data_IF_721155785305
#
_entry.id   IF_721155785305
#
_cell.length_a   1.000
_cell.length_b   1.000
_cell.length_c   1.000
_cell.angle_alpha   90.00
_cell.angle_beta   90.00
_cell.angle_gamma   90.00
#
_symmetry.space_group_name_H-M   'P 1'
#
loop_
_entity.id
_entity.type
_entity.pdbx_description
1 polymer ?
#
# COMPACT_ATOMS: atom_id res chain seq x y z
N UNK A 1 -17.65 -12.24 13.72
CA UNK A 1 -17.56 -12.51 12.12
C UNK A 1 -17.80 -11.38 11.33
N UNK A 2 -17.36 -10.51 10.84
CA UNK A 2 -18.26 -9.61 10.04
C UNK A 2 -17.68 -9.67 8.60
N UNK A 3 -18.46 -10.66 7.88
CA UNK A 3 -18.04 -10.98 6.53
C UNK A 3 -17.98 -9.51 5.66
N UNK A 4 -17.64 -9.27 4.92
CA UNK A 4 -17.01 -7.10 4.68
C UNK A 4 -17.22 -7.93 3.34
N UNK A 5 -18.31 -8.19 2.70
CA UNK A 5 -18.55 -8.01 1.35
C UNK A 5 -17.75 -7.56 0.37
N UNK A 6 -16.98 -8.04 -0.46
CA UNK A 6 -16.63 -7.63 -1.69
C UNK A 6 -17.23 -6.57 -2.73
N UNK A 7 -16.74 -5.57 -2.41
CA UNK A 7 -16.88 -4.47 -3.27
C UNK A 7 -16.46 -4.26 -4.77
N UNK A 8 -16.92 -4.36 -5.39
CA UNK A 8 -16.53 -4.60 -7.10
C UNK A 8 -16.47 -2.85 -7.76
N UNK A 9 -15.31 -2.74 -7.89
CA UNK A 9 -15.41 -1.62 -8.28
C UNK A 9 -13.85 -1.48 -8.53
N UNK A 10 -13.55 -1.04 -9.71
CA UNK A 10 -11.93 -0.78 -10.50
C UNK A 10 -11.50 -2.16 -11.88
N UNK A 11 -11.02 -2.19 -13.29
CA UNK A 11 -10.79 -3.07 -13.37
C UNK A 11 -9.20 -3.29 -12.54
N UNK A 12 -8.65 -5.00 -12.33
CA UNK A 12 -7.76 -5.60 -11.67
C UNK A 12 -6.22 -5.04 -12.15
N UNK A 13 -6.35 -3.36 -12.23
CA UNK A 13 -4.87 -2.79 -12.33
C UNK A 13 -4.44 -2.45 -10.78
N UNK A 14 -3.03 -2.70 -10.59
CA UNK A 14 -2.57 -2.76 -9.10
C UNK A 14 -2.29 -0.84 -8.98
N UNK A 15 -1.76 -0.61 -10.03
CA UNK A 15 -1.36 1.16 -9.99
C UNK A 15 -2.54 2.10 -9.35
N UNK A 16 -3.81 1.33 -9.65
CA UNK A 16 -5.36 2.01 -9.21
C UNK A 16 -5.01 2.77 -7.48
N UNK A 17 -4.59 1.89 -7.28
CA UNK A 17 -4.97 2.09 -6.08
C UNK A 17 -3.56 3.11 -5.26
N UNK A 18 -2.78 3.87 -6.05
CA UNK A 18 -2.36 5.07 -5.92
C UNK A 18 -3.18 6.27 -5.64
N UNK A 19 -4.55 6.20 -6.46
CA UNK A 19 -5.66 7.16 -6.20
C UNK A 19 -6.80 7.02 -5.61
N UNK A 20 -7.65 8.03 -5.62
CA UNK A 20 -8.80 7.63 -4.69
C UNK A 20 -9.82 6.98 -5.99
N UNK A 21 -10.78 5.94 -5.20
CA UNK A 21 -11.31 5.33 -5.83
C UNK A 21 -12.36 6.07 -7.17
N UNK A 22 -13.22 7.15 -6.72
CA UNK A 22 -14.10 8.47 -7.90
C UNK A 22 -13.30 7.97 -9.02
N UNK A 23 -12.03 8.25 -9.45
CA UNK A 23 -11.18 8.42 -10.00
C UNK A 23 -10.51 7.63 -11.37
N UNK A 24 -10.60 6.07 -10.77
CA UNK A 24 -9.89 5.21 -11.23
C UNK A 24 -10.67 5.03 -12.94
N UNK A 25 -11.87 5.12 -12.96
CA UNK A 25 -12.47 4.81 -14.62
C UNK A 25 -11.45 5.42 -15.10
N UNK A 26 -11.49 6.99 -15.10
CA UNK A 26 -11.01 8.21 -15.45
C UNK A 26 -9.18 7.41 -16.06
N UNK A 27 -8.93 7.52 -15.17
CA UNK A 27 -7.21 7.32 -14.75
C UNK A 27 -6.86 6.26 -15.94
N UNK A 28 -7.81 4.76 -15.63
CA UNK A 28 -7.55 3.73 -16.59
C UNK A 28 -7.98 3.95 -18.15
N UNK A 29 -8.88 4.56 -18.39
CA UNK A 29 -9.20 5.59 -19.75
C UNK A 29 -7.48 5.79 -20.46
N UNK A 30 -7.05 6.42 -18.85
CA UNK A 30 -5.91 7.32 -19.68
C UNK A 30 -4.32 6.80 -19.94
N UNK A 31 -4.29 5.49 -18.88
CA UNK A 31 -3.04 4.75 -18.61
C UNK A 31 -3.33 3.24 -19.22
N UNK A 32 -4.44 3.13 -19.37
CA UNK A 32 -4.59 1.50 -19.29
C UNK A 32 -4.19 0.41 -18.63
N UNK A 33 -4.03 -1.06 -19.25
CA UNK A 33 -4.04 -2.26 -18.11
C UNK A 33 -2.90 -2.35 -17.50
N UNK A 34 -1.75 -1.79 -18.47
CA UNK A 34 -0.48 -2.39 -17.98
C UNK A 34 0.86 -0.80 -18.03
N UNK A 35 0.37 0.10 -17.63
CA UNK A 35 1.39 1.10 -17.55
C UNK A 35 2.60 0.98 -17.02
N UNK A 36 3.71 2.30 -17.35
CA UNK A 36 4.64 1.79 -17.08
C UNK A 36 5.27 2.53 -15.75
N UNK A 37 5.82 2.25 -14.61
CA UNK A 37 6.01 3.30 -13.71
C UNK A 37 6.56 4.21 -13.99
N UNK A 38 6.74 4.72 -15.16
CA UNK A 38 7.17 6.25 -15.89
C UNK A 38 5.96 6.96 -15.44
N UNK A 39 5.12 6.10 -16.93
CA UNK A 39 3.64 6.68 -17.04
C UNK A 39 2.93 6.96 -15.76
N UNK A 40 2.44 6.22 -14.85
CA UNK A 40 1.87 6.24 -13.47
C UNK A 40 2.75 7.23 -13.38
N UNK A 41 4.10 7.28 -12.99
CA UNK A 41 4.51 8.44 -12.33
C UNK A 41 4.12 10.29 -13.03
N UNK A 42 4.39 10.17 -14.20
CA UNK A 42 3.95 11.76 -15.07
C UNK A 42 2.40 11.71 -14.82
N UNK A 43 1.48 10.77 -14.83
CA UNK A 43 0.27 11.15 -14.44
C UNK A 43 -0.09 11.48 -12.60
N UNK A 44 0.93 10.88 -11.85
CA UNK A 44 1.08 11.07 -10.94
C UNK A 44 1.20 12.40 -10.32
N UNK A 45 2.10 12.91 -10.69
CA UNK A 45 3.05 13.96 -10.52
C UNK A 45 2.54 15.06 -10.99
N UNK A 46 1.55 15.25 -12.13
CA UNK A 46 1.14 16.59 -12.96
C UNK A 46 -0.04 16.57 -12.20
N UNK A 47 -0.85 15.49 -12.35
CA UNK A 47 -2.57 15.95 -11.58
C UNK A 47 -2.59 16.35 -10.09
N UNK A 48 -3.80 16.94 -9.75
CA UNK A 48 -3.76 17.52 -8.26
C UNK A 48 -3.71 16.61 -7.19
N UNK A 49 -3.05 17.09 -5.97
CA UNK A 49 -3.14 16.43 -5.13
C UNK A 49 -4.68 15.31 -4.37
N UNK A 50 -5.85 15.95 -5.15
CA UNK A 50 -6.92 15.54 -4.68
C UNK A 50 -7.44 13.92 -5.71
N UNK A 51 -6.31 13.99 -6.63
CA UNK A 51 -6.61 12.30 -7.32
C UNK A 51 -5.89 11.42 -6.80
N UNK A 52 -5.02 11.96 -5.72
CA UNK A 52 -4.15 10.70 -4.48
C UNK A 52 -4.84 10.00 -3.52
N UNK A 53 -4.72 8.67 -3.14
CA UNK A 53 -4.91 8.04 -2.34
C UNK A 53 -4.64 8.71 -0.51
N UNK A 54 -4.84 8.70 0.10
CA UNK A 54 -4.84 8.49 1.74
C UNK A 54 -4.43 7.54 2.09
N UNK A 55 -4.68 5.88 1.56
CA UNK A 55 -4.11 4.93 1.96
C UNK A 55 -2.60 4.40 1.47
N UNK A 56 -2.25 3.67 2.87
CA UNK A 56 -0.50 3.01 2.32
C UNK A 56 -0.71 2.35 1.49
N UNK A 57 0.37 2.22 0.77
CA UNK A 57 1.05 1.23 -0.20
C UNK A 57 1.80 0.32 0.02
N UNK A 58 1.65 -0.41 -0.37
CA UNK A 58 2.74 -1.70 -0.04
C UNK A 58 3.62 -2.30 -1.20
N UNK A 59 4.22 -2.64 -2.01
CA UNK A 59 4.92 -3.13 -3.16
C UNK A 59 4.26 -4.60 -2.43
N UNK A 60 3.69 -5.44 -3.25
CA UNK A 60 3.61 -7.09 -3.08
C UNK A 60 4.78 -7.47 -4.02
N UNK A 61 4.86 -7.37 -5.26
CA UNK A 61 5.82 -7.83 -6.07
C UNK A 61 6.59 -6.56 -6.87
N UNK A 62 8.24 -6.78 -6.96
CA UNK A 62 8.97 -5.47 -7.43
C UNK A 62 9.66 -5.96 -7.57
N UNK A 63 10.01 -6.96 -9.44
CA UNK A 63 10.83 -8.61 -9.36
C UNK A 63 11.96 -7.90 -10.67
N UNK A 64 12.73 -8.74 -11.15
CA UNK A 64 13.81 -8.90 -11.96
C UNK A 64 13.10 -9.24 -13.76
N UNK A 65 11.82 -9.27 -13.73
CA UNK A 65 11.34 -9.41 -14.60
C UNK A 65 10.30 -7.79 -14.91
N UNK A 66 10.50 -7.14 -14.14
CA UNK A 66 9.80 -5.58 -14.24
C UNK A 66 8.60 -5.69 -13.84
N UNK A 67 8.13 -6.55 -13.36
CA UNK A 67 6.68 -6.27 -12.79
C UNK A 67 6.49 -5.34 -11.52
N UNK A 68 5.48 -4.60 -11.35
CA UNK A 68 4.87 -4.20 -9.84
C UNK A 68 3.46 -4.20 -9.62
N UNK A 69 3.63 -4.96 -8.27
CA UNK A 69 2.07 -4.85 -7.70
C UNK A 69 1.98 -4.46 -6.62
N UNK A 70 1.69 -3.67 -6.04
CA UNK A 70 1.01 -3.23 -4.75
C UNK A 70 -0.32 -3.37 -4.59
N UNK A 71 -0.62 -3.80 -2.54
CA UNK A 71 -1.58 -3.73 -1.94
C UNK A 71 -1.58 -2.14 -1.31
N UNK A 72 -3.03 -2.31 -0.75
CA UNK A 72 -3.80 -0.24 -0.25
C UNK A 72 -3.81 -1.24 1.15
N UNK A 73 -4.16 -0.68 2.05
CA UNK A 73 -4.90 -0.13 3.17
C UNK A 73 -4.09 0.57 4.46
N UNK A 74 -4.91 0.35 5.53
CA UNK A 74 -4.10 1.18 6.54
C UNK A 74 -2.72 0.99 7.26
N UNK A 75 -2.05 2.65 7.99
CA UNK A 75 -0.71 2.51 8.11
C UNK A 75 -1.22 0.98 9.24
N UNK A 76 -0.09 0.05 9.62
CA UNK A 76 0.18 -0.99 10.67
C UNK A 76 -0.19 0.05 11.69
N UNK A 77 -0.77 -0.56 13.10
CA UNK A 77 -1.31 -0.07 14.27
C UNK A 77 -0.12 -0.53 15.11
N UNK A 78 0.68 -0.22 15.64
CA UNK A 78 1.66 -0.31 16.71
C UNK A 78 0.58 -1.34 17.68
N UNK A 79 1.59 -2.34 18.27
CA UNK A 79 0.79 -3.54 18.89
C UNK A 79 0.68 -2.77 20.88
N UNK A 80 -0.58 -2.95 21.01
CA UNK A 80 -0.34 -3.06 22.25
C UNK A 80 0.00 -3.59 23.40
N UNK A 81 0.01 -3.79 24.84
CA UNK A 81 0.54 -5.37 25.58
C UNK A 81 -0.94 -5.72 25.65
N UNK A 82 -0.94 -6.89 26.10
CA UNK A 82 -1.82 -8.02 26.57
C UNK A 82 -1.97 -7.81 27.53
N UNK A 83 -3.75 -7.90 28.14
CA UNK A 83 -3.67 -7.81 29.36
C UNK A 83 -4.90 -9.07 29.54
N UNK A 84 -5.25 -9.68 30.97
CA UNK A 84 -6.12 -10.65 30.96
C UNK A 84 -7.06 -10.00 31.96
N UNK A 85 -8.65 -10.23 31.73
CA UNK A 85 -9.55 -9.99 32.58
C UNK A 85 -9.50 -8.61 32.69
N UNK A 86 -10.50 -8.10 34.06
CA UNK A 86 -10.76 -6.83 34.12
C UNK A 86 -9.91 -6.16 35.16
N UNK A 87 -9.17 -6.66 35.91
CA UNK A 87 -8.11 -6.63 37.04
C UNK A 87 -6.99 -5.88 35.95
N UNK A 88 -6.61 -6.24 34.79
CA UNK A 88 -5.76 -5.64 34.06
C UNK A 88 -3.98 -6.49 34.40
N UNK A 89 -4.38 -7.90 34.43
CA UNK A 89 -3.00 -8.89 34.92
C UNK A 89 -2.46 -8.97 33.33
N UNK A 90 -0.90 -8.59 32.84
CA UNK A 90 -0.22 -8.32 31.81
C UNK A 90 -0.32 -10.48 32.22
N UNK A 91 -0.33 -10.35 30.60
CA UNK A 91 -0.47 -11.76 30.15
C UNK A 91 0.49 -12.74 29.18
N UNK A 92 0.91 -11.44 28.66
CA UNK A 92 2.34 -11.35 27.74
C UNK A 92 3.57 -11.20 28.27
N UNK A 93 4.06 -11.95 28.08
CA UNK A 93 5.65 -11.86 28.55
C UNK A 93 6.43 -10.58 28.17
N UNK A 94 7.54 -9.93 28.09
CA UNK A 94 8.40 -9.32 27.93
C UNK A 94 8.71 -9.43 26.48
N UNK A 95 9.43 -11.06 26.48
CA UNK A 95 10.03 -11.24 25.16
C UNK A 95 8.74 -11.60 24.08
N UNK A 96 7.35 -12.13 24.16
CA UNK A 96 6.40 -11.73 23.43
C UNK A 96 6.27 -10.78 22.53
N UNK A 97 6.00 -9.53 23.47
CA UNK A 97 5.90 -8.71 23.34
C UNK A 97 6.57 -7.73 22.24
N UNK A 98 8.33 -7.79 23.00
CA UNK A 98 9.54 -7.29 21.92
C UNK A 98 9.15 -8.03 20.52
N UNK A 99 9.18 -9.63 20.17
CA UNK A 99 9.31 -9.95 18.84
C UNK A 99 7.72 -9.50 18.62
N UNK A 100 6.67 -9.23 19.20
CA UNK A 100 4.85 -8.57 17.95
C UNK A 100 6.01 -7.00 18.05
N UNK A 101 6.54 -6.29 18.24
CA UNK A 101 6.79 -5.29 17.75
C UNK A 101 8.08 -4.93 16.96
N UNK A 102 9.13 -6.32 17.27
CA UNK A 102 10.03 -6.56 15.87
C UNK A 102 9.33 -6.84 14.57
N UNK A 103 8.29 -7.57 14.65
CA UNK A 103 7.62 -8.11 13.43
C UNK A 103 6.69 -6.84 13.52
N UNK A 104 6.06 -5.96 14.12
CA UNK A 104 5.59 -4.82 13.54
C UNK A 104 6.33 -3.69 13.06
N UNK A 105 7.64 -3.34 13.70
CA UNK A 105 8.61 -2.69 12.85
C UNK A 105 9.11 -2.83 11.42
N UNK A 106 9.43 -4.36 11.23
CA UNK A 106 9.52 -5.09 9.48
C UNK A 106 8.53 -5.02 8.69
N UNK A 107 7.40 -5.00 9.45
CA UNK A 107 6.28 -4.91 8.22
C UNK A 107 5.87 -3.60 8.01
N UNK A 108 6.14 -2.34 9.29
CA UNK A 108 5.53 -1.05 8.75
C UNK A 108 6.46 -0.59 8.09
N UNK A 109 8.02 -0.90 8.03
CA UNK A 109 8.91 0.01 6.80
C UNK A 109 8.63 -0.74 5.45
N UNK A 110 7.55 -1.51 4.98
CA UNK A 110 7.40 -2.04 3.88
C UNK A 110 5.85 -1.27 3.23
N UNK A 111 5.16 -0.17 4.42
CA UNK A 111 4.28 0.85 4.16
C UNK A 111 4.41 1.85 3.56
N UNK A 112 4.26 2.77 2.36
CA UNK A 112 4.36 3.97 2.02
C UNK A 112 3.22 5.10 2.28
N UNK A 113 3.29 6.23 1.91
CA UNK A 113 2.28 7.06 1.27
C UNK A 113 2.07 6.85 0.35
N UNK A 114 0.97 7.45 -0.80
CA UNK A 114 1.23 6.99 -2.39
C UNK A 114 2.12 7.57 -3.15
N UNK A 115 2.22 9.05 -2.36
CA UNK A 115 3.65 10.15 -3.05
C UNK A 115 4.78 9.53 -2.51
N UNK A 116 5.09 9.18 -1.22
CA UNK A 116 6.59 8.62 -0.78
C UNK A 116 7.18 7.28 -1.87
N UNK A 117 6.14 6.08 -2.14
CA UNK A 117 6.07 5.44 -2.84
C UNK A 117 6.39 5.48 -3.94
N UNK A 118 5.45 6.25 -5.00
CA UNK A 118 5.97 7.08 -6.35
C UNK A 118 7.34 7.38 -6.84
N UNK A 119 7.75 8.79 -5.49
CA UNK A 119 9.03 9.35 -4.97
C UNK A 119 10.55 8.32 -5.02
N UNK A 120 10.01 7.26 -4.78
CA UNK A 120 10.60 6.28 -3.90
C UNK A 120 11.71 5.31 -5.09
N UNK A 121 10.06 4.54 -6.01
CA UNK A 121 10.16 3.58 -7.35
C UNK A 121 10.63 4.35 -8.15
N UNK A 122 10.72 5.69 -8.78
CA UNK A 122 10.84 6.60 -9.66
C UNK A 122 12.34 6.78 -9.49
N UNK A 123 12.92 7.39 -8.16
CA UNK A 123 14.68 7.15 -8.38
C UNK A 123 15.16 6.32 -8.36
N UNK A 124 14.85 4.81 -7.88
CA UNK A 124 15.41 3.32 -7.81
C UNK A 124 15.60 2.94 -9.20
N UNK A 125 15.13 3.73 -10.65
CA UNK A 125 15.70 2.87 -11.68
C UNK A 125 14.72 1.87 -12.53
N UNK A 126 13.39 2.03 -11.56
CA UNK A 126 12.05 1.31 -12.22
C UNK A 126 11.54 1.59 -12.94
N UNK A 127 11.81 2.51 -13.36
CA UNK A 127 10.55 3.81 -14.18
C UNK A 127 10.33 2.67 -15.47
N UNK A 128 11.18 2.14 -16.34
CA UNK A 128 10.25 0.84 -17.42
C UNK A 128 9.59 -0.31 -16.75
N UNK A 129 9.98 -0.37 -15.58
CA UNK A 129 8.81 -1.31 -14.75
C UNK A 129 7.61 -0.97 -15.25
N UNK A 130 6.73 -2.50 -15.19
CA UNK A 130 5.68 -2.45 -16.15
C UNK A 130 4.41 -2.71 -14.27
N UNK A 131 2.93 -1.83 -13.70
CA UNK A 131 2.50 -2.59 -13.45
C UNK A 131 1.49 -3.62 -13.83
N UNK A 132 1.38 -4.81 -13.24
CA UNK A 132 0.44 -5.63 -13.21
C UNK A 132 -0.67 -5.73 -12.68
#
# INVERSE_FOLDING_TARGET
MRNSLASPSSPGFSYLLLFKEEYHARIAEGLGPSPTVHAVFSFFSINDLDYRTNLYIKPTRLDDIKQVTIESGDHPIRPKRQYAGWDGDIVETDDEYDERIVRWLNERQRWFEAKDFMYRISNKNYLDYKFS
#
